data_IF_916718116277
#
_entry.id   IF_916718116277
#
_cell.length_a   1.000
_cell.length_b   1.000
_cell.length_c   1.000
_cell.angle_alpha   90.00
_cell.angle_beta   90.00
_cell.angle_gamma   90.00
#
_symmetry.space_group_name_H-M   'P 1'
#
loop_
_entity.id
_entity.type
_entity.pdbx_description
1 polymer ?
#
# COMPACT_ATOMS: atom_id res chain seq x y z
N UNK A 1 6.09 1.71 11.70
CA UNK A 1 5.95 3.77 12.24
C UNK A 1 5.43 3.92 11.54
N UNK A 2 5.14 5.31 11.57
CA UNK A 2 4.21 6.25 10.27
C UNK A 2 5.55 7.32 10.09
N UNK A 3 6.79 7.41 10.61
CA UNK A 3 7.63 7.92 10.27
C UNK A 3 9.49 7.63 10.79
N UNK A 4 10.27 7.25 9.73
CA UNK A 4 11.39 6.60 9.99
C UNK A 4 12.29 7.15 11.59
N UNK A 5 12.70 6.03 11.86
CA UNK A 5 13.53 6.20 13.79
C UNK A 5 14.48 7.23 13.02
N UNK A 6 15.12 8.18 13.70
CA UNK A 6 16.28 9.26 13.99
C UNK A 6 17.22 8.55 14.93
N UNK A 7 18.45 9.00 14.60
CA UNK A 7 19.79 8.50 14.91
C UNK A 7 19.72 8.77 16.50
N UNK A 8 19.08 9.75 16.75
CA UNK A 8 18.54 10.06 18.29
C UNK A 8 17.98 9.16 18.94
N UNK A 9 16.68 8.50 18.21
CA UNK A 9 15.78 7.53 18.92
C UNK A 9 16.39 6.20 18.68
N UNK A 10 17.21 5.97 18.11
CA UNK A 10 17.92 4.55 17.90
C UNK A 10 19.22 4.58 19.56
N UNK A 11 19.89 5.86 19.69
CA UNK A 11 20.45 5.29 20.47
C UNK A 11 19.67 5.34 21.49
N UNK A 12 18.71 6.11 22.02
CA UNK A 12 17.64 6.31 23.06
C UNK A 12 17.13 5.11 22.99
N UNK A 13 16.66 3.98 22.40
CA UNK A 13 16.40 2.79 22.53
C UNK A 13 17.16 1.80 22.69
N UNK A 14 18.39 1.48 22.45
CA UNK A 14 19.49 1.30 22.20
C UNK A 14 20.28 1.43 24.39
N UNK A 15 20.20 2.52 24.88
CA UNK A 15 20.44 2.60 25.94
C UNK A 15 19.68 2.33 27.00
N UNK A 16 18.35 2.01 26.79
CA UNK A 16 17.30 1.93 27.25
C UNK A 16 17.44 0.23 27.22
N UNK A 17 17.64 -0.31 26.20
CA UNK A 17 17.65 -1.85 26.57
C UNK A 17 18.68 -2.34 27.52
N UNK A 18 20.08 -1.41 27.43
CA UNK A 18 20.78 -1.91 27.91
C UNK A 18 20.69 -1.61 29.77
N UNK A 19 20.35 -0.74 29.88
CA UNK A 19 20.04 -0.20 31.72
C UNK A 19 18.62 -1.35 31.88
N UNK A 20 17.96 -2.06 31.51
CA UNK A 20 17.12 -2.63 31.18
C UNK A 20 17.62 -4.34 31.99
N UNK A 21 18.53 -4.43 30.45
CA UNK A 21 19.67 -5.37 31.02
C UNK A 21 20.44 -5.67 32.22
N UNK A 22 20.75 -4.16 32.79
CA UNK A 22 22.07 -4.06 33.95
C UNK A 22 23.11 -3.73 32.87
N UNK A 23 22.85 -3.43 31.63
CA UNK A 23 24.88 -3.62 30.91
C UNK A 23 24.98 -1.88 31.09
N UNK A 24 24.44 -0.84 31.40
CA UNK A 24 24.50 0.40 31.23
C UNK A 24 25.72 0.86 32.61
N UNK A 25 26.75 0.78 32.49
CA UNK A 25 28.02 1.04 33.70
C UNK A 25 27.42 2.23 34.62
N UNK A 26 27.69 2.35 35.82
CA UNK A 26 27.67 3.24 36.77
C UNK A 26 28.83 3.76 36.98
N UNK A 27 29.87 3.84 35.58
CA UNK A 27 31.22 4.49 35.87
C UNK A 27 30.85 5.72 35.09
N UNK A 28 29.84 5.84 34.16
CA UNK A 28 29.19 6.87 33.48
C UNK A 28 29.17 8.28 33.63
N UNK A 29 29.33 9.04 33.33
CA UNK A 29 29.21 10.64 33.86
C UNK A 29 27.88 10.91 33.40
N UNK A 30 28.17 10.94 31.20
CA UNK A 30 26.26 10.58 31.38
C UNK A 30 27.14 10.05 30.02
N UNK A 31 25.88 9.55 29.45
CA UNK A 31 25.65 9.34 27.77
C UNK A 31 24.45 10.68 27.27
N UNK A 32 24.99 10.73 25.63
CA UNK A 32 24.42 11.66 25.38
C UNK A 32 24.20 11.53 23.80
N UNK A 33 22.79 11.48 23.56
CA UNK A 33 22.40 11.29 21.97
C UNK A 33 22.56 12.70 21.13
N UNK A 34 23.16 12.61 19.97
CA UNK A 34 23.07 13.51 19.00
C UNK A 34 22.42 15.25 18.73
N UNK A 35 22.65 15.94 19.22
CA UNK A 35 22.34 17.03 18.62
C UNK A 35 21.78 17.26 17.43
N UNK A 36 21.97 16.95 16.66
CA UNK A 36 21.13 17.06 15.14
C UNK A 36 20.64 15.24 14.66
N UNK A 37 20.13 15.36 14.97
CA UNK A 37 19.28 13.99 14.79
C UNK A 37 18.25 14.07 13.59
N UNK A 38 19.05 12.89 12.14
CA UNK A 38 18.92 12.55 11.14
C UNK A 38 18.01 11.02 11.11
N UNK A 39 16.91 11.20 9.89
CA UNK A 39 16.76 9.96 9.36
C UNK A 39 17.36 8.64 9.44
N UNK A 40 17.06 7.79 10.04
CA UNK A 40 17.66 6.11 9.48
C UNK A 40 17.02 5.73 8.32
N UNK A 41 16.59 5.51 7.09
CA UNK A 41 15.99 5.07 6.07
C UNK A 41 16.33 3.72 5.63
N UNK A 42 17.49 3.01 6.29
CA UNK A 42 17.86 2.03 5.49
C UNK A 42 18.67 0.81 6.97
N UNK A 43 18.67 -0.06 6.84
CA UNK A 43 19.16 -0.63 7.62
C UNK A 43 20.76 -0.82 7.31
N UNK A 44 20.62 -0.73 5.84
CA UNK A 44 22.32 -0.92 4.85
C UNK A 44 23.09 0.01 5.92
N UNK A 45 23.74 0.11 6.61
CA UNK A 45 24.78 0.98 7.56
C UNK A 45 25.75 -0.10 8.00
N UNK A 46 26.46 0.70 8.06
CA UNK A 46 28.13 0.20 9.17
C UNK A 46 28.05 0.94 10.58
N UNK A 47 27.74 0.50 11.75
CA UNK A 47 27.99 0.90 13.04
C UNK A 47 29.64 1.05 13.42
N UNK A 48 30.12 1.83 13.67
CA UNK A 48 31.20 2.67 13.70
C UNK A 48 31.13 3.09 14.90
N UNK A 49 32.48 2.85 15.73
CA UNK A 49 33.03 3.74 17.07
C UNK A 49 34.09 4.14 17.12
N UNK A 50 34.29 5.35 17.83
CA UNK A 50 35.79 5.49 18.14
C UNK A 50 35.89 5.79 19.96
N UNK A 51 37.03 4.92 20.44
CA UNK A 51 36.91 4.54 21.84
C UNK A 51 38.21 5.17 22.24
N UNK A 52 38.62 6.25 22.92
CA UNK A 52 39.81 6.76 23.45
C UNK A 52 40.16 7.78 24.90
N UNK A 53 40.89 7.79 25.14
CA UNK A 53 41.28 8.66 26.43
C UNK A 53 40.78 10.60 25.36
N UNK A 54 40.03 10.88 26.44
CA UNK A 54 40.08 12.02 26.70
C UNK A 54 41.42 13.03 26.36
N UNK A 55 40.88 14.36 25.62
CA UNK A 55 42.31 15.25 26.18
C UNK A 55 42.83 15.41 27.29
N UNK A 56 42.15 16.18 28.23
CA UNK A 56 42.25 16.25 29.49
C UNK A 56 41.85 15.40 30.61
N UNK A 57 40.28 14.78 30.65
CA UNK A 57 39.73 14.28 31.63
C UNK A 57 38.73 12.96 30.62
N UNK A 58 39.04 11.72 31.32
CA UNK A 58 38.16 10.66 31.28
C UNK A 58 38.18 10.01 30.06
N UNK A 59 37.13 9.07 29.50
CA UNK A 59 37.33 8.46 28.67
C UNK A 59 36.27 8.20 27.71
N UNK A 60 35.91 8.23 26.69
CA UNK A 60 34.65 9.22 25.46
C UNK A 60 34.72 7.79 24.84
N UNK A 61 33.51 7.28 24.31
CA UNK A 61 33.36 6.19 23.74
C UNK A 61 32.19 7.05 22.54
N UNK A 62 32.58 7.43 20.87
CA UNK A 62 31.90 8.10 20.46
C UNK A 62 31.06 6.87 19.41
N UNK A 63 29.63 7.40 19.24
CA UNK A 63 29.17 6.29 17.87
C UNK A 63 28.48 6.82 17.15
N UNK A 64 28.41 6.14 15.60
CA UNK A 64 27.63 7.14 14.72
C UNK A 64 27.58 5.52 13.36
N UNK A 65 26.54 5.72 12.63
CA UNK A 65 26.54 5.17 11.67
C UNK A 65 27.20 5.59 10.53
N UNK A 66 27.47 4.94 9.16
CA UNK A 66 28.10 5.57 8.31
C UNK A 66 27.36 4.35 7.07
N UNK A 67 26.88 5.43 6.00
CA UNK A 67 26.36 4.80 4.97
C UNK A 67 27.38 4.42 3.58
N UNK A 68 27.53 3.69 3.09
CA UNK A 68 28.09 3.52 2.01
C UNK A 68 27.41 3.79 0.52
N UNK A 69 27.39 5.14 0.67
CA UNK A 69 26.64 5.49 -0.87
C UNK A 69 28.01 6.17 -1.41
N UNK A 70 28.85 5.46 -2.56
CA UNK A 70 28.90 6.48 -3.81
C UNK A 70 30.81 6.46 -3.21
N UNK A 71 31.32 7.37 -3.09
CA UNK A 71 32.89 7.56 -2.83
C UNK A 71 33.26 8.08 -1.70
N UNK A 72 32.00 9.00 -0.72
CA UNK A 72 32.47 8.87 0.47
C UNK A 72 31.46 8.62 1.47
N UNK A 73 32.29 8.25 2.39
CA UNK A 73 31.22 7.87 3.58
C UNK A 73 30.50 9.03 4.44
N UNK A 74 29.13 8.69 3.94
CA UNK A 74 28.66 10.08 5.23
C UNK A 74 28.67 9.31 6.68
N UNK A 75 28.59 10.53 7.58
CA UNK A 75 29.12 10.09 9.00
C UNK A 75 28.05 10.80 10.03
N UNK A 76 27.00 9.46 10.11
CA UNK A 76 25.93 10.41 11.24
C UNK A 76 25.66 9.61 12.60
N UNK A 77 26.14 10.97 13.67
CA UNK A 77 26.36 10.24 15.07
C UNK A 77 25.38 9.41 15.55
N UNK A 78 25.17 9.15 15.93
CA UNK A 78 24.39 8.55 17.40
C UNK A 78 24.85 9.34 18.45
N UNK A 79 25.68 9.24 18.94
CA UNK A 79 25.73 9.56 20.51
C UNK A 79 26.93 9.36 21.39
N UNK A 80 27.28 9.66 22.42
CA UNK A 80 28.47 9.71 22.85
C UNK A 80 28.03 9.20 24.29
N UNK A 81 28.96 8.22 25.23
CA UNK A 81 29.68 8.26 26.63
C UNK A 81 30.23 8.58 26.91
N UNK A 82 30.69 9.16 27.96
CA UNK A 82 31.86 10.11 28.58
C UNK A 82 31.23 9.38 30.41
N UNK A 83 32.93 9.23 30.66
CA UNK A 83 33.39 8.90 32.50
C UNK A 83 34.26 9.71 32.58
N UNK A 84 34.10 9.93 33.98
CA UNK A 84 35.29 10.87 34.47
C UNK A 84 36.78 10.14 34.29
N UNK A 85 36.90 8.42 34.46
CA UNK A 85 37.28 7.59 35.04
C UNK A 85 38.43 7.48 33.74
N UNK A 86 39.90 7.58 34.11
CA UNK A 86 40.88 7.06 33.04
C UNK A 86 41.99 5.80 33.63
N UNK A 87 41.41 5.24 34.14
CA UNK A 87 41.89 3.80 34.43
C UNK A 87 41.62 2.93 33.58
N UNK A 88 42.74 2.08 33.59
CA UNK A 88 42.72 0.48 32.47
C UNK A 88 41.66 0.14 32.68
N UNK A 89 41.16 -0.18 33.66
CA UNK A 89 39.65 -0.87 34.20
C UNK A 89 38.76 0.07 33.79
N UNK A 90 38.25 1.33 33.83
CA UNK A 90 37.17 1.97 33.33
C UNK A 90 37.31 1.98 31.78
N UNK A 91 38.81 2.04 30.82
CA UNK A 91 39.01 1.29 29.58
C UNK A 91 38.39 0.22 29.10
N UNK A 92 38.79 -0.87 29.84
CA UNK A 92 37.76 -2.30 29.64
C UNK A 92 36.41 -2.14 29.55
N UNK A 93 35.91 -1.53 30.55
CA UNK A 93 34.30 -1.34 31.35
C UNK A 93 33.80 -0.05 29.88
N UNK A 94 34.33 0.11 29.32
CA UNK A 94 34.04 1.18 28.53
C UNK A 94 33.91 0.18 26.81
N UNK A 95 35.05 -0.51 26.99
CA UNK A 95 35.29 -1.50 26.01
C UNK A 95 33.72 -2.65 26.01
N UNK A 96 33.89 -3.21 26.95
CA UNK A 96 32.41 -3.70 27.21
C UNK A 96 31.54 -3.00 27.06
N UNK A 97 31.14 -1.98 27.24
CA UNK A 97 29.51 -1.24 26.93
C UNK A 97 29.48 -1.11 25.65
N UNK A 98 30.92 -0.87 24.73
CA UNK A 98 30.64 -0.65 23.19
C UNK A 98 30.49 -2.27 22.46
N UNK A 99 30.70 -3.48 23.07
CA UNK A 99 30.47 -4.28 22.73
C UNK A 99 29.20 -4.62 23.07
N UNK A 100 28.63 -4.52 23.96
CA UNK A 100 27.03 -4.54 24.69
C UNK A 100 26.20 -3.35 23.41
N UNK A 101 26.78 -2.27 23.05
CA UNK A 101 25.60 -1.83 22.46
C UNK A 101 25.77 -2.26 20.43
N UNK A 102 27.15 -2.83 20.23
CA UNK A 102 26.49 -3.22 19.10
C UNK A 102 26.22 -5.05 19.32
N UNK A 103 25.90 -5.66 20.02
CA UNK A 103 24.98 -6.94 20.08
C UNK A 103 23.79 -6.59 20.28
N UNK A 104 23.41 -5.48 20.75
CA UNK A 104 21.94 -5.29 21.40
C UNK A 104 21.35 -4.12 19.98
N UNK A 105 21.71 -3.26 19.71
CA UNK A 105 21.74 -2.47 18.71
C UNK A 105 21.72 -3.73 17.05
N UNK A 106 22.32 -4.52 16.93
CA UNK A 106 22.59 -5.37 15.90
C UNK A 106 21.15 -6.25 16.23
N UNK A 107 21.06 -7.01 17.27
CA UNK A 107 19.95 -7.38 17.89
C UNK A 107 18.27 -7.25 17.62
N UNK A 108 18.54 -5.25 17.74
CA UNK A 108 17.57 -4.81 17.96
C UNK A 108 16.98 -4.21 16.17
N UNK A 109 18.09 -3.69 16.01
CA UNK A 109 17.70 -3.87 14.33
C UNK A 109 16.89 -5.32 13.05
N UNK A 110 17.66 -6.27 13.65
CA UNK A 110 17.77 -7.30 12.76
C UNK A 110 15.85 -8.08 13.28
N UNK A 111 15.42 -7.55 14.59
CA UNK A 111 14.32 -7.80 14.68
C UNK A 111 12.83 -7.18 14.09
N UNK A 112 13.71 -5.58 13.70
CA UNK A 112 12.57 -4.47 13.36
C UNK A 112 12.84 -4.17 12.02
N UNK A 113 13.42 -5.07 11.61
CA UNK A 113 13.85 -4.64 9.79
C UNK A 113 12.99 -3.51 9.20
N UNK A 114 11.70 -3.69 9.18
CA UNK A 114 10.65 -2.87 8.29
C UNK A 114 10.48 -1.25 8.86
N UNK A 115 10.70 -1.01 10.35
CA UNK A 115 11.34 -0.11 10.84
C UNK A 115 12.35 0.79 10.44
N UNK A 116 13.39 -0.17 9.78
CA UNK A 116 14.66 0.82 9.17
C UNK A 116 14.47 0.89 7.21
N UNK A 117 13.22 0.17 6.80
CA UNK A 117 13.54 -0.05 5.37
C UNK A 117 12.11 1.12 4.92
N UNK A 118 12.74 2.53 4.65
CA UNK A 118 12.08 3.48 3.49
C UNK A 118 12.16 3.69 2.49
N UNK A 119 13.47 3.01 1.67
CA UNK A 119 14.00 3.56 0.71
C UNK A 119 13.14 2.22 -0.27
N UNK A 120 12.33 2.36 -1.80
CA UNK A 120 12.03 1.46 -2.62
C UNK A 120 10.94 1.05 -2.48
N UNK A 121 10.46 -0.14 -3.41
CA UNK A 121 9.72 -0.49 -3.47
C UNK A 121 9.66 -2.06 -2.85
N UNK A 122 9.04 -2.50 -1.91
CA UNK A 122 8.68 -3.85 -1.60
C UNK A 122 7.98 -4.83 -2.99
N UNK A 123 8.38 -5.99 -3.41
CA UNK A 123 7.51 -6.69 -3.46
C UNK A 123 7.43 -8.12 -2.96
N UNK A 124 6.58 -8.34 -2.30
CA UNK A 124 5.68 -9.81 -1.14
C UNK A 124 5.02 -10.83 -2.67
N UNK A 125 5.40 -12.22 -2.44
CA UNK A 125 4.87 -12.66 -3.73
C UNK A 125 4.05 -13.67 -2.37
N UNK A 126 3.44 -14.56 -3.27
CA UNK A 126 2.48 -15.59 -2.04
C UNK A 126 2.22 -16.90 -3.03
N UNK A 127 2.25 -17.64 -2.55
CA UNK A 127 2.20 -19.34 -3.35
C UNK A 127 0.68 -19.30 -3.33
N UNK A 128 0.14 -20.57 -4.18
CA UNK A 128 -1.01 -20.98 -4.86
C UNK A 128 -2.17 -20.97 -3.20
N UNK A 129 -1.67 -21.56 -2.25
CA UNK A 129 -1.94 -21.39 -0.86
C UNK A 129 -2.23 -20.54 -0.22
N UNK A 130 -1.67 -19.37 -0.44
CA UNK A 130 -1.79 -18.22 -0.10
C UNK A 130 -1.08 -17.54 1.12
N UNK A 131 0.02 -18.68 1.35
CA UNK A 131 1.46 -18.19 2.15
C UNK A 131 1.99 -17.52 1.03
N UNK A 132 2.65 -16.40 2.24
CA UNK A 132 3.96 -15.68 1.54
C UNK A 132 5.19 -16.54 1.36
N UNK A 133 5.78 -16.19 0.47
CA UNK A 133 6.94 -16.98 0.17
C UNK A 133 7.44 -16.39 1.00
N UNK A 134 9.10 -17.03 1.38
CA UNK A 134 10.27 -16.11 1.80
C UNK A 134 10.93 -15.20 0.95
N UNK A 135 10.95 -14.95 -0.38
CA UNK A 135 11.22 -14.37 -1.16
C UNK A 135 10.81 -13.02 -1.54
N UNK A 136 11.72 -12.01 -1.00
CA UNK A 136 10.86 -10.77 -1.27
C UNK A 136 12.00 -10.11 -2.00
N UNK A 137 11.17 -8.99 -3.07
CA UNK A 137 12.17 -8.37 -3.70
C UNK A 137 11.74 -6.72 -3.53
N UNK A 138 13.37 -5.96 -3.61
CA UNK A 138 13.04 -4.26 -3.32
C UNK A 138 13.75 -4.41 -5.23
N UNK A 139 12.80 -3.04 -5.28
CA UNK A 139 13.29 -2.14 -6.26
C UNK A 139 13.39 -0.51 -5.94
N UNK A 140 14.24 0.03 -6.79
CA UNK A 140 14.76 1.15 -6.21
C UNK A 140 13.56 2.17 -6.64
N UNK A 141 12.39 1.44 -7.89
CA UNK A 141 11.31 2.45 -8.08
C UNK A 141 10.31 1.66 -8.68
N UNK A 142 9.16 2.72 -8.12
CA UNK A 142 7.75 1.94 -8.72
C UNK A 142 7.47 1.14 -10.02
N UNK A 143 7.87 1.59 -11.16
CA UNK A 143 8.17 1.41 -12.70
C UNK A 143 9.06 0.21 -12.47
N UNK A 144 10.33 -0.01 -12.09
CA UNK A 144 10.82 -1.15 -11.50
C UNK A 144 9.91 -2.12 -10.92
N UNK A 145 9.27 -2.05 -9.86
CA UNK A 145 8.70 -2.81 -9.19
C UNK A 145 7.41 -3.50 -9.92
N UNK A 146 6.60 -2.73 -10.95
CA UNK A 146 5.42 -3.01 -11.52
C UNK A 146 5.95 -3.74 -12.19
N UNK A 147 6.85 -3.99 -13.34
CA UNK A 147 7.39 -4.71 -14.57
C UNK A 147 8.25 -5.54 -14.04
N UNK A 148 8.65 -5.96 -12.74
CA UNK A 148 9.29 -6.61 -11.87
C UNK A 148 7.85 -7.87 -11.16
N UNK A 149 6.92 -6.82 -10.76
CA UNK A 149 5.69 -7.81 -10.63
C UNK A 149 4.68 -8.62 -11.53
N UNK A 150 5.33 -7.90 -12.67
CA UNK A 150 4.22 -8.73 -14.19
C UNK A 150 4.94 -9.90 -14.30
N UNK A 151 6.38 -10.08 -14.01
CA UNK A 151 7.19 -11.41 -14.40
C UNK A 151 6.75 -12.62 -13.15
N UNK A 152 6.80 -11.55 -11.98
CA UNK A 152 6.65 -12.86 -10.54
C UNK A 152 5.36 -13.13 -10.89
N UNK A 153 4.22 -12.41 -10.95
CA UNK A 153 2.58 -13.18 -11.91
C UNK A 153 2.88 -14.29 -12.61
N UNK A 154 3.67 -14.21 -13.14
CA UNK A 154 4.16 -15.43 -13.96
C UNK A 154 3.98 -17.07 -13.21
N UNK A 155 4.54 -16.81 -12.10
CA UNK A 155 4.84 -18.19 -11.36
C UNK A 155 3.80 -18.34 -9.76
N UNK A 156 3.80 -16.92 -9.46
CA UNK A 156 3.04 -16.62 -7.83
C UNK A 156 1.80 -16.48 -8.21
N UNK A 157 0.33 -16.46 -7.10
CA UNK A 157 -0.81 -16.64 -7.33
C UNK A 157 -1.28 -15.25 -7.02
N UNK A 158 -0.32 -14.28 -6.66
CA UNK A 158 -0.22 -13.14 -6.00
C UNK A 158 0.81 -12.60 -5.74
N UNK A 159 0.67 -10.93 -5.73
CA UNK A 159 2.38 -10.23 -5.23
C UNK A 159 1.41 -8.91 -5.01
N UNK A 160 2.04 -8.53 -3.91
CA UNK A 160 1.84 -7.38 -2.98
C UNK A 160 3.06 -6.32 -3.26
N UNK A 161 2.57 -5.02 -3.83
CA UNK A 161 3.29 -4.12 -3.78
C UNK A 161 3.70 -3.02 -3.09
N UNK A 162 4.58 -2.83 -2.35
CA UNK A 162 4.55 -1.76 -1.34
C UNK A 162 5.43 -0.55 -1.10
N UNK A 163 5.47 0.69 -1.46
CA UNK A 163 5.88 1.77 -1.26
C UNK A 163 6.29 1.79 0.21
N UNK A 164 7.60 1.73 0.42
CA UNK A 164 8.52 2.00 1.98
C UNK A 164 8.36 3.37 2.14
N UNK A 165 8.12 4.39 1.08
CA UNK A 165 8.18 5.67 2.02
C UNK A 165 6.93 5.94 2.47
N UNK A 166 5.78 5.29 1.82
CA UNK A 166 4.34 5.47 1.85
C UNK A 166 3.18 4.41 2.44
N UNK A 167 4.39 3.52 3.04
CA UNK A 167 3.44 2.63 3.29
C UNK A 167 2.44 1.67 2.52
N UNK A 168 1.75 2.39 1.58
CA UNK A 168 1.09 1.90 1.06
C UNK A 168 1.08 0.90 0.44
N UNK A 169 0.27 -0.13 0.04
CA UNK A 169 0.06 -1.52 -0.70
C UNK A 169 -0.83 -1.37 -1.74
N UNK A 170 -0.25 -2.10 -3.03
CA UNK A 170 -1.11 -2.77 -4.10
C UNK A 170 -1.48 -3.78 -3.74
N UNK A 171 -2.07 -4.24 -3.89
CA UNK A 171 -2.66 -5.77 -4.38
C UNK A 171 -2.66 -6.45 -6.14
N UNK A 172 -1.54 -7.59 -6.34
CA UNK A 172 -2.16 -7.83 -7.72
C UNK A 172 -2.48 -9.20 -7.67
N UNK A 173 -3.33 -10.23 -8.61
CA UNK A 173 -3.34 -11.80 -8.67
C UNK A 173 -2.71 -11.87 -9.99
N UNK A 174 -2.36 -12.97 -10.29
CA UNK A 174 -1.81 -13.46 -10.98
C UNK A 174 -3.06 -14.14 -12.22
N UNK A 175 -3.25 -13.61 -13.26
CA UNK A 175 -3.99 -13.81 -14.18
C UNK A 175 -3.88 -15.38 -14.50
N UNK A 176 -4.82 -16.16 -13.75
CA UNK A 176 -5.17 -17.43 -14.01
C UNK A 176 -6.26 -17.49 -14.22
N UNK A 177 -6.86 -16.98 -15.82
CA UNK A 177 -8.03 -16.46 -16.03
C UNK A 177 -7.82 -14.82 -15.41
N UNK A 178 -7.91 -13.89 -15.96
CA UNK A 178 -8.59 -12.35 -15.98
C UNK A 178 -10.10 -13.18 -15.89
N UNK A 179 -11.19 -13.00 -14.53
CA UNK A 179 -12.37 -12.85 -14.64
C UNK A 179 -12.99 -12.09 -15.79
N UNK A 180 -12.21 -11.03 -17.14
CA UNK A 180 -12.55 -10.99 -18.51
C UNK A 180 -13.15 -12.73 -19.08
N UNK A 181 -13.30 -13.57 -18.43
CA UNK A 181 -13.47 -14.95 -19.12
C UNK A 181 -14.19 -15.82 -18.24
N UNK A 182 -14.57 -15.48 -17.27
CA UNK A 182 -15.99 -15.88 -16.24
C UNK A 182 -16.71 -15.14 -15.79
N UNK A 183 -16.92 -13.82 -16.28
CA UNK A 183 -18.07 -12.75 -16.15
C UNK A 183 -19.32 -13.45 -17.24
N UNK A 184 -20.04 -14.57 -16.58
CA UNK A 184 -20.97 -14.48 -17.25
C UNK A 184 -21.73 -13.39 -17.08
N UNK A 185 -22.00 -12.72 -18.57
CA UNK A 185 -22.78 -12.09 -19.38
C UNK A 185 -24.27 -12.23 -19.06
N UNK A 186 -24.91 -11.51 -18.26
CA UNK A 186 -26.11 -11.57 -18.05
C UNK A 186 -26.96 -10.28 -18.64
N UNK A 187 -27.84 -10.61 -19.79
CA UNK A 187 -29.07 -10.07 -20.30
C UNK A 187 -30.08 -10.10 -19.54
N UNK A 188 -30.36 -9.00 -18.66
CA UNK A 188 -31.40 -8.92 -17.80
C UNK A 188 -32.09 -7.68 -18.76
N UNK A 189 -33.64 -8.17 -19.16
CA UNK A 189 -34.71 -7.37 -19.77
C UNK A 189 -35.45 -6.96 -18.59
N UNK A 190 -35.77 -5.61 -18.55
CA UNK A 190 -36.54 -4.80 -17.78
C UNK A 190 -37.55 -4.28 -18.68
N UNK A 191 -38.74 -4.53 -18.77
CA UNK A 191 -40.33 -3.95 -19.54
C UNK A 191 -40.72 -3.63 -18.56
N UNK A 192 -41.04 -2.15 -18.50
CA UNK A 192 -41.96 -1.65 -18.30
C UNK A 192 -43.32 -1.00 -18.64
N UNK A 193 -44.07 -0.90 -17.88
CA UNK A 193 -45.48 -0.24 -19.11
C UNK A 193 -45.70 1.11 -18.53
N UNK A 194 -45.66 1.73 -19.32
CA UNK A 194 -46.04 3.00 -19.47
C UNK A 194 -47.21 3.51 -20.14
N UNK A 195 -48.34 4.54 -19.44
CA UNK A 195 -49.77 4.41 -19.80
C UNK A 195 -49.57 6.23 -19.51
N UNK A 196 -50.33 6.38 -20.66
CA UNK A 196 -51.00 8.24 -20.20
C UNK A 196 -52.62 8.32 -20.86
N UNK A 197 -53.33 8.72 -19.99
CA UNK A 197 -54.54 9.08 -20.83
C UNK A 197 -54.83 10.67 -20.77
N UNK A 198 -55.06 10.61 -22.44
CA UNK A 198 -54.97 12.10 -23.07
C UNK A 198 -56.65 12.16 -23.41
N UNK A 199 -56.55 13.80 -23.23
CA UNK A 199 -58.12 14.18 -23.38
C UNK A 199 -57.88 15.31 -24.53
N UNK A 200 -58.54 15.30 -25.54
CA UNK A 200 -58.37 16.11 -26.62
C UNK A 200 -59.74 16.22 -27.77
N UNK A 201 -59.97 16.95 -28.34
CA UNK A 201 -60.84 17.54 -29.11
C UNK A 201 -60.37 17.47 -30.59
N UNK A 202 -61.41 16.79 -30.97
CA UNK A 202 -60.84 16.07 -32.72
C UNK A 202 -62.42 15.52 -33.32
N UNK A 203 -62.66 15.99 -34.74
CA UNK A 203 -63.53 15.66 -35.55
C UNK A 203 -63.95 14.29 -35.94
N UNK A 204 -62.85 13.48 -35.70
CA UNK A 204 -62.79 11.87 -35.49
C UNK A 204 -61.95 11.24 -35.03
N UNK A 205 -61.92 9.78 -34.31
CA UNK A 205 -61.09 8.96 -33.70
C UNK A 205 -59.83 8.85 -34.29
N UNK A 206 -59.91 8.49 -36.10
CA UNK A 206 -58.81 8.67 -36.58
C UNK A 206 -57.61 9.73 -36.44
N UNK A 207 -58.63 10.55 -36.80
CA UNK A 207 -57.90 12.31 -36.70
C UNK A 207 -57.07 11.93 -34.93
N UNK A 208 -57.92 12.05 -34.52
CA UNK A 208 -57.40 11.94 -32.75
C UNK A 208 -56.30 11.10 -32.42
N UNK A 209 -56.31 9.58 -33.19
CA UNK A 209 -55.22 8.87 -33.17
C UNK A 209 -53.99 9.46 -33.88
N UNK A 210 -54.24 10.07 -35.16
CA UNK A 210 -53.33 10.56 -35.61
C UNK A 210 -52.48 11.92 -35.23
N UNK A 211 -53.35 12.53 -34.98
CA UNK A 211 -52.53 13.36 -34.14
C UNK A 211 -51.64 13.41 -32.61
N UNK A 212 -52.19 12.24 -32.16
CA UNK A 212 -51.34 12.15 -31.03
C UNK A 212 -50.39 11.05 -31.58
N UNK A 213 -50.20 10.43 -32.84
CA UNK A 213 -49.06 9.48 -32.94
C UNK A 213 -47.90 10.46 -33.81
N UNK A 214 -48.61 11.79 -34.63
CA UNK A 214 -47.60 12.57 -34.98
C UNK A 214 -47.81 13.70 -33.85
N UNK A 215 -47.75 14.04 -32.86
CA UNK A 215 -47.12 14.67 -31.35
C UNK A 215 -46.21 13.98 -30.98
N UNK A 216 -46.67 12.27 -30.30
CA UNK A 216 -45.32 11.82 -30.43
C UNK A 216 -44.31 11.69 -30.98
N UNK A 217 -43.92 11.53 -32.18
CA UNK A 217 -42.83 11.70 -33.20
C UNK A 217 -42.15 12.70 -32.90
N UNK A 218 -42.91 13.73 -32.90
CA UNK A 218 -42.12 15.20 -32.70
C UNK A 218 -42.11 15.68 -31.18
N UNK A 219 -42.18 14.53 -30.58
CA UNK A 219 -41.29 14.47 -29.15
C UNK A 219 -42.23 15.46 -28.07
N UNK A 220 -43.73 16.18 -28.36
CA UNK A 220 -44.35 16.68 -27.63
C UNK A 220 -44.98 16.25 -26.35
N UNK A 221 -45.16 14.62 -26.89
CA UNK A 221 -45.95 13.71 -25.96
C UNK A 221 -44.62 12.63 -25.66
N UNK A 222 -44.12 12.45 -24.15
CA UNK A 222 -43.64 11.58 -23.89
C UNK A 222 -44.07 10.84 -22.52
N UNK A 223 -44.04 9.71 -22.65
CA UNK A 223 -44.07 8.82 -21.67
C UNK A 223 -42.85 8.48 -20.71
N UNK A 224 -42.91 9.10 -19.50
CA UNK A 224 -41.79 9.45 -18.51
C UNK A 224 -42.13 8.31 -17.18
N UNK A 225 -41.49 8.51 -15.88
CA UNK A 225 -41.45 7.71 -15.07
C UNK A 225 -42.74 7.58 -14.20
N UNK A 226 -43.32 8.90 -14.28
CA UNK A 226 -44.95 9.44 -13.79
C UNK A 226 -46.09 8.67 -14.19
N UNK A 227 -45.64 8.18 -15.28
CA UNK A 227 -47.02 7.38 -16.07
C UNK A 227 -46.68 6.12 -16.17
N UNK A 228 -45.89 5.43 -15.19
CA UNK A 228 -45.54 4.26 -14.86
C UNK A 228 -46.79 2.98 -14.19
N UNK A 229 -47.36 2.19 -14.70
CA UNK A 229 -48.78 1.57 -14.10
C UNK A 229 -48.75 0.30 -14.25
N UNK A 230 -49.24 -0.10 -13.40
CA UNK A 230 -49.60 -1.66 -13.63
C UNK A 230 -49.93 -2.49 -14.66
N UNK A 231 -49.18 -3.86 -14.94
CA UNK A 231 -49.50 -4.62 -16.39
C UNK A 231 -50.99 -4.97 -15.34
N UNK A 232 -52.16 -5.36 -16.48
CA UNK A 232 -53.49 -5.70 -16.33
C UNK A 232 -53.64 -6.88 -16.03
N UNK A 233 -52.88 -7.63 -16.75
CA UNK A 233 -53.00 -9.62 -16.39
C UNK A 233 -51.97 -9.71 -15.43
N UNK A 234 -50.74 -9.01 -15.05
CA UNK A 234 -50.04 -9.76 -14.22
C UNK A 234 -49.73 -8.45 -12.54
N UNK A 235 -50.22 -7.51 -12.69
CA UNK A 235 -50.43 -6.64 -11.61
C UNK A 235 -49.32 -5.87 -10.74
N UNK A 236 -48.15 -6.28 -11.57
CA UNK A 236 -46.70 -5.48 -11.61
C UNK A 236 -46.44 -4.52 -12.54
N UNK A 237 -46.13 -3.12 -11.69
CA UNK A 237 -46.19 -2.55 -13.25
C UNK A 237 -44.30 -2.17 -13.48
N UNK A 238 -43.56 -3.57 -13.42
CA UNK A 238 -42.53 -3.93 -14.12
C UNK A 238 -42.27 -5.16 -14.31
N UNK A 239 -41.51 -6.20 -15.16
CA UNK A 239 -41.39 -7.36 -15.20
C UNK A 239 -39.70 -6.87 -15.60
N UNK A 240 -39.01 -8.28 -15.03
CA UNK A 240 -38.23 -8.34 -15.06
C UNK A 240 -37.82 -10.25 -15.30
N UNK A 241 -37.23 -10.02 -16.59
CA UNK A 241 -37.16 -11.69 -17.30
C UNK A 241 -35.55 -11.76 -17.68
N UNK A 242 -34.96 -12.68 -16.52
CA UNK A 242 -33.73 -13.52 -16.99
C UNK A 242 -33.93 -14.08 -17.95
N UNK A 243 -33.00 -13.95 -19.50
CA UNK A 243 -32.57 -14.07 -20.39
C UNK A 243 -31.58 -15.25 -20.07
N UNK A 244 -31.74 -16.78 -20.48
CA UNK A 244 -30.59 -17.19 -20.28
C UNK A 244 -28.95 -16.83 -20.85
N UNK A 245 -28.39 -17.92 -20.66
CA UNK A 245 -26.63 -16.88 -21.19
C UNK A 245 -26.64 -17.22 -22.32
N UNK A 246 -25.78 -15.85 -22.68
CA UNK A 246 -25.57 -15.43 -24.09
C UNK A 246 -24.00 -15.74 -24.24
N UNK A 247 -23.24 -16.13 -25.42
CA UNK A 247 -21.94 -16.25 -25.41
C UNK A 247 -21.89 -14.71 -25.98
N UNK A 248 -20.13 -14.75 -26.25
CA UNK A 248 -19.98 -13.54 -26.48
C UNK A 248 -20.19 -13.03 -27.49
N UNK A 249 -20.22 -13.70 -28.69
CA UNK A 249 -20.43 -13.56 -29.83
C UNK A 249 -22.24 -13.08 -30.10
N UNK A 250 -22.88 -13.59 -29.31
CA UNK A 250 -24.31 -12.77 -29.19
C UNK A 250 -24.07 -11.68 -28.60
N UNK A 251 -23.32 -11.55 -27.66
CA UNK A 251 -23.49 -9.82 -26.95
C UNK A 251 -22.78 -9.11 -27.78
N UNK A 252 -22.00 -9.20 -28.48
CA UNK A 252 -20.97 -8.45 -29.73
C UNK A 252 -21.89 -7.95 -30.86
N UNK A 253 -22.84 -8.86 -31.27
CA UNK A 253 -23.93 -8.93 -32.30
C UNK A 253 -24.87 -7.64 -31.69
N UNK A 254 -25.35 -7.93 -30.50
CA UNK A 254 -26.33 -6.53 -29.59
C UNK A 254 -25.85 -5.49 -29.78
N UNK A 255 -24.65 -5.45 -29.11
CA UNK A 255 -23.92 -4.10 -29.03
C UNK A 255 -23.38 -3.62 -30.63
N UNK A 256 -23.30 -3.62 -31.83
CA UNK A 256 -23.36 -3.56 -32.96
C UNK A 256 -24.67 -3.04 -33.57
N UNK A 257 -25.52 -3.61 -33.29
CA UNK A 257 -27.45 -3.28 -33.34
C UNK A 257 -27.51 -2.35 -32.66
N UNK A 258 -26.92 -1.86 -31.80
CA UNK A 258 -28.01 -0.60 -31.24
C UNK A 258 -26.95 0.59 -31.07
N UNK A 259 -25.65 0.62 -31.99
CA UNK A 259 -24.84 1.51 -33.05
C UNK A 259 -25.58 1.72 -34.19
N UNK A 260 -26.48 1.31 -34.84
CA UNK A 260 -26.74 1.98 -36.19
C UNK A 260 -28.79 2.42 -36.06
N UNK A 261 -28.65 2.55 -35.15
CA UNK A 261 -30.19 3.46 -34.54
C UNK A 261 -29.76 4.99 -34.43
#
# INVERSE_FOLDING_TARGET
MNKPMTTKDLFHKICAILKEKGRLPDILEYNLATKNPVPITTYEYELCSKLAYGGNEGIYLDIWIAYSSGREKTKQKLGVFKTLHESSDAMRTMAGLLADFIIEESAYVNANLDDFTWEGVDIHVFDKDGKQCSLGYTCSTMEDALNKKDKLLEKFSKAVVRDNATRKEKVFLQASESPENTAKKFCITITEILRKEIVLKSDSLEQAVLNVEQAYADGRIILDADDLVCDPVTGEARRIEKAGFYTDEQVQCMEVSNLEK
#
